data_IF_774745344451
#
_entry.id   IF_774745344451
#
_cell.length_a   1.000
_cell.length_b   1.000
_cell.length_c   1.000
_cell.angle_alpha   90.00
_cell.angle_beta   90.00
_cell.angle_gamma   90.00
#
_symmetry.space_group_name_H-M   'P 1'
#
loop_
_entity.id
_entity.type
_entity.pdbx_description
1 polymer ?
#
# COMPACT_ATOMS: atom_id res chain seq x y z
N UNK A 1 1.58 -7.02 24.05
CA UNK A 1 2.06 -7.75 22.72
C UNK A 1 1.60 -6.62 21.23
N UNK A 2 2.61 -5.90 21.20
CA UNK A 2 2.63 -4.86 20.40
C UNK A 2 3.49 -5.64 18.62
N UNK A 3 2.32 -6.39 18.58
CA UNK A 3 2.79 -6.50 17.15
C UNK A 3 2.05 -5.42 16.03
N UNK A 4 2.90 -5.59 14.84
CA UNK A 4 2.67 -4.62 13.89
C UNK A 4 1.65 -5.63 13.02
N UNK A 5 0.44 -5.39 12.78
CA UNK A 5 -0.85 -5.84 12.28
C UNK A 5 0.52 -6.28 10.76
N UNK A 6 0.94 -7.55 10.44
CA UNK A 6 1.12 -7.51 9.29
C UNK A 6 0.19 -7.76 8.31
N UNK A 7 -0.56 -6.86 7.69
CA UNK A 7 -1.30 -6.38 6.47
C UNK A 7 -2.16 -5.24 6.37
N UNK A 8 -2.73 -4.56 5.67
CA UNK A 8 -3.04 -3.69 5.32
C UNK A 8 -4.60 -3.61 6.10
N UNK A 9 -5.67 -2.29 6.08
CA UNK A 9 -6.69 -2.31 6.84
C UNK A 9 -7.45 -3.58 7.19
N UNK A 10 -8.92 -3.56 7.72
CA UNK A 10 -9.35 -4.46 8.39
C UNK A 10 -10.45 -4.48 6.71
N UNK A 11 -10.51 -6.03 5.84
CA UNK A 11 -11.57 -5.81 4.82
C UNK A 11 -12.92 -6.20 4.73
N UNK A 12 -13.10 -5.68 6.49
CA UNK A 12 -14.83 -5.82 6.74
C UNK A 12 -15.61 -4.67 5.92
N UNK A 13 -16.55 -4.95 4.97
CA UNK A 13 -17.23 -3.89 4.26
C UNK A 13 -16.95 -4.08 2.71
N UNK A 14 -15.78 -4.46 2.60
CA UNK A 14 -14.84 -4.33 1.03
C UNK A 14 -15.20 -5.80 0.38
N UNK A 15 -16.08 -5.29 -0.72
CA UNK A 15 -16.34 -6.26 -2.15
C UNK A 15 -15.46 -6.96 -2.56
N UNK A 16 -14.52 -7.53 -1.92
CA UNK A 16 -13.03 -8.08 -2.59
C UNK A 16 -13.30 -8.76 -4.31
N UNK A 17 -14.81 -9.44 -4.00
CA UNK A 17 -15.10 -10.11 -5.12
C UNK A 17 -15.48 -9.30 -6.63
N UNK A 18 -15.52 -8.05 -6.20
CA UNK A 18 -15.88 -7.33 -7.43
C UNK A 18 -14.52 -6.23 -7.80
N UNK A 19 -13.73 -6.07 -6.84
CA UNK A 19 -12.63 -5.01 -7.23
C UNK A 19 -11.19 -5.64 -6.97
N UNK A 20 -10.17 -5.06 -7.33
CA UNK A 20 -8.78 -5.31 -7.18
C UNK A 20 -8.34 -4.35 -6.12
N UNK A 21 -7.89 -4.98 -4.72
CA UNK A 21 -7.66 -4.14 -3.81
C UNK A 21 -6.08 -4.49 -3.59
N UNK A 22 -5.37 -3.41 -3.73
CA UNK A 22 -3.75 -3.36 -2.91
C UNK A 22 -3.81 -2.51 -1.44
N UNK A 23 -3.57 -3.12 -0.65
CA UNK A 23 -2.85 -2.39 0.74
C UNK A 23 -2.24 -2.69 1.04
N UNK A 24 -1.02 -2.52 2.48
CA UNK A 24 -0.02 -2.79 3.18
C UNK A 24 -0.09 -1.84 3.97
N UNK A 25 1.57 -1.75 4.82
CA UNK A 25 1.86 -1.13 5.69
C UNK A 25 3.49 -0.64 5.41
N UNK A 26 3.94 0.41 5.50
CA UNK A 26 4.94 1.02 5.39
C UNK A 26 5.54 0.77 6.86
N UNK A 27 7.36 0.10 7.05
CA UNK A 27 7.62 -0.02 7.98
C UNK A 27 9.35 0.58 7.80
N UNK A 28 9.65 1.19 8.80
CA UNK A 28 11.33 1.84 9.21
C UNK A 28 11.48 0.84 10.52
N UNK A 29 12.47 0.08 10.03
CA UNK A 29 13.06 -0.76 11.15
C UNK A 29 11.94 -1.94 12.15
N UNK A 30 10.78 -2.49 11.38
CA UNK A 30 9.61 -3.11 11.61
C UNK A 30 8.99 -2.22 12.37
N UNK A 31 8.94 -0.74 12.59
CA UNK A 31 8.11 0.06 13.18
C UNK A 31 7.44 0.63 12.24
N UNK A 32 5.66 0.47 11.87
CA UNK A 32 5.04 1.23 11.45
C UNK A 32 4.78 2.43 11.20
N UNK A 33 5.06 3.71 9.90
CA UNK A 33 5.59 4.81 9.65
C UNK A 33 3.74 5.33 9.25
N UNK A 34 3.58 5.80 10.02
CA UNK A 34 2.18 6.78 10.09
C UNK A 34 3.67 8.41 9.07
N UNK A 35 2.48 9.05 8.59
CA UNK A 35 2.76 10.60 7.98
C UNK A 35 3.36 10.13 6.97
N UNK A 36 3.88 9.03 5.92
CA UNK A 36 4.29 8.71 4.80
C UNK A 36 3.00 8.81 3.49
N UNK A 37 3.60 9.14 2.42
CA UNK A 37 2.30 8.96 1.10
C UNK A 37 3.32 8.00 0.53
N UNK A 38 1.95 7.10 0.14
CA UNK A 38 2.13 5.80 -1.29
C UNK A 38 1.36 6.47 -1.96
N UNK A 39 1.99 6.43 -3.63
CA UNK A 39 1.99 6.68 -4.75
C UNK A 39 1.81 5.42 -5.20
N UNK A 40 0.28 5.52 -6.21
CA UNK A 40 -0.05 4.17 -7.20
C UNK A 40 0.56 5.03 -8.39
N UNK A 41 1.54 3.95 -9.18
CA UNK A 41 2.11 4.57 -10.37
C UNK A 41 1.36 3.32 -11.30
N UNK A 42 1.01 4.02 -12.58
CA UNK A 42 0.98 2.91 -13.49
C UNK A 42 1.93 1.93 -14.33
N UNK A 43 2.21 1.54 -15.49
CA UNK A 43 2.86 0.58 -15.84
C UNK A 43 4.03 1.27 -16.56
N UNK A 44 3.69 2.61 -17.37
CA UNK A 44 4.75 3.67 -17.68
C UNK A 44 5.39 4.60 -16.77
N UNK A 45 4.94 4.21 -15.44
CA UNK A 45 5.77 5.14 -14.33
C UNK A 45 4.67 6.37 -14.22
N UNK A 46 3.23 6.20 -14.63
CA UNK A 46 2.86 7.71 -14.86
C UNK A 46 1.88 7.61 -13.54
N UNK A 47 1.80 8.27 -12.37
CA UNK A 47 1.41 9.27 -11.20
C UNK A 47 -0.46 8.92 -11.54
N UNK A 48 -1.31 7.86 -10.77
CA UNK A 48 -2.46 7.78 -10.60
C UNK A 48 -3.05 8.26 -9.58
N UNK A 49 -2.70 7.89 -8.14
CA UNK A 49 -3.59 8.62 -7.16
C UNK A 49 -2.31 8.29 -6.08
N UNK A 50 -2.80 9.06 -4.96
CA UNK A 50 -1.70 9.00 -3.54
C UNK A 50 -3.06 9.01 -2.85
N UNK A 51 -2.45 8.27 -1.49
CA UNK A 51 -2.81 8.04 0.01
C UNK A 51 -1.52 8.03 0.98
N UNK A 52 -2.34 9.41 1.63
CA UNK A 52 -1.45 9.06 3.66
C UNK A 52 -1.51 7.48 4.29
N UNK A 53 -0.23 7.43 4.47
CA UNK A 53 -0.39 6.15 5.92
C UNK A 53 -1.01 6.47 7.37
N UNK A 54 -1.89 5.78 7.86
CA UNK A 54 -2.31 5.67 8.82
C UNK A 54 -1.52 6.00 10.12
N UNK A 55 -2.19 6.04 11.21
CA UNK A 55 -1.25 5.96 12.25
C UNK A 55 -0.05 4.75 12.78
N UNK A 56 -0.69 3.79 12.11
CA UNK A 56 0.09 2.43 12.18
C UNK A 56 0.40 2.21 10.67
N UNK A 57 0.52 3.08 9.94
CA UNK A 57 1.03 2.31 8.12
C UNK A 57 0.78 2.40 7.86
N UNK A 58 -0.70 2.18 7.95
CA UNK A 58 -0.94 1.47 6.77
C UNK A 58 -2.00 2.03 5.98
N UNK A 59 -2.24 1.46 4.24
CA UNK A 59 -2.57 1.89 3.15
C UNK A 59 -3.49 1.31 2.20
N UNK A 60 -4.07 2.06 1.31
CA UNK A 60 -5.54 0.78 0.71
C UNK A 60 -5.41 1.64 -0.76
N UNK A 61 -5.21 1.04 -1.60
CA UNK A 61 -6.14 1.59 -3.09
C UNK A 61 -6.77 0.42 -3.78
N UNK A 62 -7.81 0.67 -4.76
CA UNK A 62 -8.93 0.60 -5.09
C UNK A 62 -8.21 0.78 -6.97
N UNK A 63 -7.55 -0.45 -7.35
CA UNK A 63 -7.30 0.05 -8.93
C UNK A 63 -7.69 -1.21 -9.56
N UNK A 64 -7.17 -1.03 -10.90
CA UNK A 64 -8.25 -1.76 -12.03
C UNK A 64 -7.05 -3.40 -12.08
N UNK A 65 -7.47 -4.35 -12.62
CA UNK A 65 -6.81 -5.30 -12.19
C UNK A 65 -5.14 -4.94 -13.57
N UNK A 66 -3.62 -5.43 -13.00
CA UNK A 66 -2.75 -4.90 -13.67
C UNK A 66 -1.34 -4.92 -12.97
N UNK A 67 -0.53 -4.77 -13.39
CA UNK A 67 1.00 -4.39 -12.67
C UNK A 67 1.19 -2.54 -12.21
N UNK A 68 0.92 -2.51 -10.87
CA UNK A 68 1.38 -0.73 -10.51
C UNK A 68 2.73 -0.68 -9.85
N UNK A 69 3.18 0.62 -9.76
CA UNK A 69 4.49 0.59 -8.69
C UNK A 69 3.56 1.15 -7.51
N UNK A 70 4.10 0.84 -6.29
CA UNK A 70 3.69 1.73 -5.14
C UNK A 70 5.47 2.05 -4.78
N UNK A 71 5.09 4.08 -4.80
CA UNK A 71 5.76 4.58 -4.75
C UNK A 71 5.79 5.29 -3.35
N UNK A 72 6.72 5.16 -2.37
CA UNK A 72 6.55 5.80 -0.69
C UNK A 72 7.74 6.99 -0.47
N UNK A 73 6.88 7.62 -0.25
CA UNK A 73 7.38 8.79 0.27
C UNK A 73 7.61 9.23 1.88
N UNK A 74 8.21 8.98 2.40
CA UNK A 74 8.47 9.34 4.10
C UNK A 74 9.13 10.45 4.57
N UNK A 75 9.24 11.23 5.72
CA UNK A 75 9.74 12.03 6.13
C UNK A 75 11.18 11.08 6.75
N UNK A 76 12.11 11.70 5.89
CA UNK A 76 13.90 11.69 6.82
C UNK A 76 14.01 9.73 5.87
N UNK A 77 13.47 9.40 4.45
CA UNK A 77 13.77 8.29 3.99
C UNK A 77 13.95 8.63 2.88
N UNK A 78 14.88 7.76 2.37
CA UNK A 78 15.03 7.63 0.86
C UNK A 78 13.25 7.77 0.23
N UNK A 79 13.21 7.73 -1.54
CA UNK A 79 12.01 7.10 -2.14
C UNK A 79 12.00 5.47 -1.97
N UNK A 80 11.26 4.75 -2.31
CA UNK A 80 11.28 3.29 -2.32
C UNK A 80 9.88 3.10 -3.26
N UNK A 81 10.31 2.63 -4.58
CA UNK A 81 9.19 1.90 -5.27
C UNK A 81 9.55 0.33 -5.08
N UNK A 82 7.88 -0.08 -5.01
CA UNK A 82 7.66 -1.72 -4.65
C UNK A 82 6.65 -2.21 -5.96
N UNK A 83 7.40 -2.78 -6.72
CA UNK A 83 6.02 -3.27 -7.57
C UNK A 83 4.76 -4.54 -6.77
N UNK A 84 3.45 -4.18 -7.22
CA UNK A 84 2.19 -5.36 -7.08
C UNK A 84 1.84 -5.58 -8.09
N UNK A 85 0.87 -6.56 -8.29
CA UNK A 85 -0.07 -7.33 -9.00
C UNK A 85 -1.40 -6.71 -8.38
N UNK A 86 -2.40 -5.99 -8.93
CA UNK A 86 -3.75 -6.19 -8.36
C UNK A 86 -4.41 -6.95 -9.28
N UNK A 87 -5.58 -7.83 -8.68
CA UNK A 87 -6.12 -8.83 -9.40
C UNK A 87 -7.84 -8.90 -9.01
N UNK A 88 -8.61 -8.70 -9.85
CA UNK A 88 -9.79 -8.66 -9.40
C UNK A 88 -10.49 -10.08 -8.44
N UNK A 89 -11.01 -10.00 -7.46
CA UNK A 89 -11.14 -11.00 -6.14
C UNK A 89 -10.10 -11.25 -5.28
N UNK A 90 -9.18 -10.44 -5.65
CA UNK A 90 -7.80 -10.42 -4.34
C UNK A 90 -7.99 -9.63 -4.18
N UNK A 91 -6.56 -9.32 -2.62
CA UNK A 91 -6.41 -8.36 -2.25
C UNK A 91 -4.25 -8.81 -2.01
N UNK A 92 -4.08 -7.88 -2.49
CA UNK A 92 -2.59 -7.94 -2.40
C UNK A 92 -2.06 -6.98 -1.43
N UNK A 93 -1.44 -7.66 -0.19
CA UNK A 93 -1.01 -7.31 0.82
C UNK A 93 0.43 -6.82 0.39
N UNK A 94 1.20 -5.84 0.65
CA UNK A 94 2.28 -5.20 0.80
C UNK A 94 2.66 -4.80 1.79
N UNK A 95 4.29 -5.27 2.26
CA UNK A 95 5.00 -4.96 3.50
C UNK A 95 5.88 -3.77 3.00
N UNK A 96 6.13 -2.63 2.75
CA UNK A 96 6.84 -1.76 2.11
C UNK A 96 7.53 -1.09 3.59
N UNK A 97 9.11 -1.76 3.06
CA UNK A 97 10.34 -1.69 4.14
C UNK A 97 10.89 -0.08 3.12
N UNK A 98 11.05 1.00 4.61
CA UNK A 98 12.00 2.04 4.11
C UNK A 98 12.96 2.50 5.26
#
# INVERSE_FOLDING_TARGET
MCGAIKGGPSLEGVDVTNQAVIQGVVLRDEQPVGNAYVRLLDRNGEFTAEVPTSATGQFRFFAAPGTWTLRTLAPRAEVVDSQVVAAKGSVADVAVAI
#
